data_IF_817885071961
#
_entry.id   IF_817885071961
#
_cell.length_a   1.000
_cell.length_b   1.000
_cell.length_c   1.000
_cell.angle_alpha   90.00
_cell.angle_beta   90.00
_cell.angle_gamma   90.00
#
_symmetry.space_group_name_H-M   'P 1'
#
loop_
_entity.id
_entity.type
_entity.pdbx_description
1 polymer ?
#
# COMPACT_ATOMS: atom_id res chain seq x y z
N UNK A 1 20.85 -17.94 -12.06
CA UNK A 1 19.85 -18.20 -11.01
C UNK A 1 19.40 -16.82 -10.86
N UNK A 2 18.31 -17.17 -10.41
CA UNK A 2 16.94 -15.98 -10.23
C UNK A 2 17.51 -15.18 -8.70
N UNK A 3 17.46 -14.11 -8.51
CA UNK A 3 17.84 -13.54 -7.80
C UNK A 3 16.73 -14.14 -6.16
N UNK A 4 17.52 -14.18 -5.35
CA UNK A 4 17.16 -14.22 -3.40
C UNK A 4 15.73 -13.17 -3.41
N UNK A 5 14.76 -13.91 -3.05
CA UNK A 5 13.37 -13.30 -2.79
C UNK A 5 14.46 -12.25 -1.41
N UNK A 6 13.47 -10.70 -1.77
CA UNK A 6 13.70 -10.30 -0.87
C UNK A 6 13.00 -10.31 0.85
N UNK A 7 13.96 -10.01 2.01
CA UNK A 7 13.94 -10.69 3.39
C UNK A 7 12.82 -9.12 4.17
N UNK A 8 12.88 -8.09 3.70
CA UNK A 8 11.95 -7.27 4.24
C UNK A 8 11.76 -5.94 2.68
N UNK A 9 10.60 -5.32 3.05
CA UNK A 9 9.53 -4.60 2.11
C UNK A 9 9.14 -3.39 2.65
N UNK A 10 9.70 -2.22 2.05
CA UNK A 10 9.81 -1.15 2.53
C UNK A 10 8.54 -0.72 1.07
N UNK A 11 7.18 0.09 1.68
CA UNK A 11 6.15 0.75 0.63
C UNK A 11 5.74 1.94 0.91
N UNK A 12 6.99 2.93 -0.07
CA UNK A 12 6.73 4.52 -0.01
C UNK A 12 5.27 4.87 -0.93
N UNK A 13 4.57 5.93 0.23
CA UNK A 13 3.33 5.46 -1.00
C UNK A 13 3.37 7.38 -0.91
N UNK A 14 3.03 7.73 -2.07
CA UNK A 14 3.37 9.41 -2.85
C UNK A 14 1.99 9.92 -3.00
N UNK A 15 1.03 9.24 -2.78
CA UNK A 15 -0.28 9.77 -3.14
C UNK A 15 -0.80 8.95 -4.57
N UNK A 16 -1.86 9.87 -5.50
CA UNK A 16 -2.32 8.89 -6.68
C UNK A 16 -3.48 8.12 -6.33
N UNK A 17 -3.67 7.93 -7.52
CA UNK A 17 -5.28 6.87 -7.89
C UNK A 17 -5.27 5.36 -6.58
N UNK A 18 -4.38 4.97 -6.91
CA UNK A 18 -4.48 3.28 -5.84
C UNK A 18 -4.91 3.49 -4.79
N UNK A 19 -4.54 5.16 -3.59
CA UNK A 19 -5.04 5.32 -2.64
C UNK A 19 -6.35 5.97 -2.75
N UNK A 20 -7.07 6.61 -3.94
CA UNK A 20 -8.54 6.37 -4.21
C UNK A 20 -9.65 5.41 -3.93
N UNK A 21 -11.07 5.91 -3.57
CA UNK A 21 -12.02 4.92 -3.56
C UNK A 21 -13.18 5.85 -3.94
N UNK A 22 -13.92 4.55 -4.69
CA UNK A 22 -15.22 4.92 -5.62
C UNK A 22 -15.91 5.84 -4.68
N UNK A 23 -16.80 6.90 -5.26
CA UNK A 23 -17.69 7.50 -4.39
C UNK A 23 -18.77 8.17 -5.72
N UNK A 24 -19.90 8.53 -5.58
CA UNK A 24 -21.05 9.47 -6.03
C UNK A 24 -20.59 10.09 -7.26
N UNK A 25 -19.40 10.69 -7.46
CA UNK A 25 -18.86 11.57 -8.49
C UNK A 25 -17.45 10.96 -8.96
N UNK A 26 -17.41 9.76 -8.91
CA UNK A 26 -16.44 8.80 -9.27
C UNK A 26 -15.52 8.87 -8.43
N UNK A 27 -14.06 8.35 -8.35
CA UNK A 27 -12.93 8.31 -7.42
C UNK A 27 -12.51 9.49 -6.74
N UNK A 28 -12.65 9.39 -5.14
CA UNK A 28 -12.44 10.54 -4.45
C UNK A 28 -10.97 10.44 -3.68
N UNK A 29 -10.03 11.43 -3.04
CA UNK A 29 -9.06 10.94 -2.12
C UNK A 29 -9.57 9.99 -1.07
N UNK A 30 -9.21 8.98 -0.74
CA UNK A 30 -9.85 8.31 0.61
C UNK A 30 -8.68 8.24 2.12
N UNK A 31 -8.93 8.71 2.93
CA UNK A 31 -7.87 8.47 3.96
C UNK A 31 -7.75 7.20 4.77
N UNK A 32 -6.81 6.56 5.34
CA UNK A 32 -6.32 5.27 5.37
C UNK A 32 -6.34 4.22 4.79
N UNK A 33 -5.80 4.53 3.29
CA UNK A 33 -5.12 3.79 2.11
C UNK A 33 -4.24 2.48 3.21
N UNK A 34 -3.51 2.97 4.21
CA UNK A 34 -2.20 2.43 4.68
C UNK A 34 -3.69 0.86 5.24
N UNK A 35 -4.79 1.19 5.96
CA UNK A 35 -5.57 0.56 6.83
C UNK A 35 -5.82 -0.55 5.85
N UNK A 36 -6.30 -0.26 5.07
CA UNK A 36 -7.30 -0.89 3.37
C UNK A 36 -6.04 -2.11 3.38
N UNK A 37 -4.75 -1.41 2.77
CA UNK A 37 -3.79 -2.29 2.51
C UNK A 37 -3.20 -3.50 3.36
N UNK A 38 -3.22 -2.56 4.69
CA UNK A 38 -2.95 -4.02 6.12
C UNK A 38 -3.75 -4.92 5.91
N UNK A 39 -5.10 -4.63 5.92
CA UNK A 39 -6.33 -5.65 5.83
C UNK A 39 -5.93 -6.50 4.22
N UNK A 40 -5.60 -6.12 3.65
CA UNK A 40 -5.43 -7.23 2.47
C UNK A 40 -4.46 -7.91 2.26
N UNK A 41 -3.22 -6.99 2.93
CA UNK A 41 -2.36 -8.13 2.68
C UNK A 41 -2.34 -9.12 3.80
N UNK A 42 -3.37 -9.30 5.25
CA UNK A 42 -3.61 -9.98 6.06
C UNK A 42 -4.00 -11.23 5.46
N UNK A 43 -4.57 -11.10 3.80
CA UNK A 43 -5.36 -12.24 3.58
C UNK A 43 -4.56 -13.20 2.99
N UNK A 44 -3.26 -12.72 2.78
CA UNK A 44 -2.25 -13.43 2.24
C UNK A 44 -1.16 -13.99 2.91
N UNK A 45 -1.08 -15.09 2.87
CA UNK A 45 -0.09 -15.97 2.99
C UNK A 45 1.27 -15.39 2.36
N UNK A 46 2.57 -15.87 3.68
CA UNK A 46 4.06 -15.91 3.07
C UNK A 46 4.18 -14.59 2.59
N UNK A 47 4.20 -13.70 2.62
CA UNK A 47 4.40 -11.90 2.82
C UNK A 47 5.70 -12.18 3.58
N UNK A 48 6.99 -11.52 2.07
CA UNK A 48 7.48 -11.13 3.56
C UNK A 48 7.34 -9.96 4.60
N UNK A 49 8.19 -10.06 5.82
CA UNK A 49 7.90 -8.88 6.71
C UNK A 49 8.29 -7.32 5.49
N UNK A 50 7.21 -6.46 6.18
CA UNK A 50 6.64 -5.03 5.35
C UNK A 50 6.40 -3.76 6.41
N UNK A 51 7.06 -2.88 5.82
CA UNK A 51 6.51 -1.31 6.26
C UNK A 51 5.87 -0.50 5.15
N UNK A 52 5.21 0.32 5.80
CA UNK A 52 4.23 1.56 4.69
C UNK A 52 4.84 2.45 5.62
N UNK A 53 4.80 3.61 4.71
CA UNK A 53 5.30 5.15 4.94
C UNK A 53 4.40 5.87 3.67
N UNK A 54 3.37 6.77 4.26
CA UNK A 54 3.51 7.93 3.44
C UNK A 54 5.07 8.98 3.70
N UNK A 55 4.52 9.83 2.42
CA UNK A 55 5.76 10.63 2.10
C UNK A 55 4.97 11.80 1.21
N UNK A 56 4.96 13.07 2.65
CA UNK A 56 3.98 14.29 2.21
C UNK A 56 5.10 15.21 1.26
N UNK A 57 4.14 15.90 0.46
CA UNK A 57 5.40 16.45 -0.08
C UNK A 57 6.13 17.40 0.79
N UNK A 58 7.13 18.38 0.20
CA UNK A 58 7.99 19.11 1.16
C UNK A 58 7.94 20.34 0.90
#
# INVERSE_FOLDING_TARGET
>A
MPPAPAHNLMVLYTGGTIGMQAGAHGLAPASGFEQRMRTHMATHAGLAPWQFRELLPL
#
